data_IF_530097138338
#
_entry.id   IF_530097138338
#
_cell.length_a   1.000
_cell.length_b   1.000
_cell.length_c   1.000
_cell.angle_alpha   90.00
_cell.angle_beta   90.00
_cell.angle_gamma   90.00
#
_symmetry.space_group_name_H-M   'P 1'
#
loop_
_entity.id
_entity.type
_entity.pdbx_description
1 polymer ?
#
# COMPACT_ATOMS: atom_id res chain seq x y z
N UNK A 1 -5.78 28.32 20.69
CA UNK A 1 -6.73 27.13 21.04
C UNK A 1 -6.13 25.87 20.00
N UNK A 2 -5.61 24.66 20.67
CA UNK A 2 -4.69 23.94 19.78
C UNK A 2 -6.36 23.45 18.93
N UNK A 3 -6.26 23.16 17.70
CA UNK A 3 -7.37 22.83 16.23
C UNK A 3 -7.02 21.27 16.90
N UNK A 4 -8.00 20.15 17.41
CA UNK A 4 -8.21 19.22 17.56
C UNK A 4 -9.01 18.67 16.22
N UNK A 5 -7.79 17.71 15.88
CA UNK A 5 -7.99 16.71 14.44
C UNK A 5 -9.51 16.41 14.89
N UNK A 6 -10.45 16.11 13.65
CA UNK A 6 -11.70 15.80 13.70
C UNK A 6 -11.18 14.01 12.71
N UNK A 7 -12.15 13.13 12.68
CA UNK A 7 -12.20 11.87 12.01
C UNK A 7 -13.28 11.60 11.71
N UNK A 8 -13.51 11.66 10.41
CA UNK A 8 -15.04 11.37 10.29
C UNK A 8 -14.95 10.14 9.16
N UNK A 9 -15.83 9.39 9.28
CA UNK A 9 -15.68 7.66 8.59
C UNK A 9 -15.98 8.61 7.12
N UNK A 10 -15.34 7.36 6.20
CA UNK A 10 -15.62 7.64 4.67
C UNK A 10 -16.73 6.87 4.27
N UNK A 11 -16.72 6.15 2.99
CA UNK A 11 -17.88 5.14 3.08
C UNK A 11 -17.61 3.67 3.72
N UNK A 12 -18.42 2.99 4.09
CA UNK A 12 -18.65 1.65 4.11
C UNK A 12 -17.15 0.94 5.39
N UNK A 13 -17.19 2.06 5.93
CA UNK A 13 -16.11 1.94 7.19
C UNK A 13 -14.70 1.32 6.43
N UNK A 14 -14.65 1.75 4.76
CA UNK A 14 -13.21 1.84 4.94
C UNK A 14 -12.51 3.52 4.59
N UNK A 15 -11.93 3.61 5.78
CA UNK A 15 -10.88 4.87 5.79
C UNK A 15 -11.81 5.63 6.70
N UNK A 16 -10.60 7.25 6.59
CA UNK A 16 -11.69 8.12 7.42
C UNK A 16 -11.34 9.94 7.06
N UNK A 17 -11.31 10.51 6.98
CA UNK A 17 -11.17 12.31 6.69
C UNK A 17 -10.97 12.63 7.56
N UNK A 18 -9.90 13.17 7.75
CA UNK A 18 -8.96 13.89 8.78
C UNK A 18 -8.80 15.47 8.59
N UNK A 19 -9.87 15.94 8.84
CA UNK A 19 -9.79 17.73 8.80
C UNK A 19 -8.84 18.06 10.64
N UNK A 20 -9.02 19.60 10.23
CA UNK A 20 -8.38 20.84 11.36
C UNK A 20 -7.18 20.20 11.50
N UNK A 21 -6.39 19.40 10.69
CA UNK A 21 -4.89 19.07 10.82
C UNK A 21 -3.99 19.79 9.04
N UNK A 22 -2.72 19.84 10.05
CA UNK A 22 -1.73 20.42 8.73
C UNK A 22 -0.52 19.15 9.10
N UNK A 23 -0.61 18.63 7.92
CA UNK A 23 0.90 17.53 8.06
C UNK A 23 1.97 18.62 8.19
N UNK A 24 2.47 19.79 7.75
CA UNK A 24 3.60 20.30 7.86
C UNK A 24 3.45 20.74 9.91
N UNK A 25 3.08 20.89 10.42
CA UNK A 25 3.07 21.16 11.29
C UNK A 25 3.11 20.33 12.68
N UNK A 26 2.59 19.42 12.47
CA UNK A 26 2.27 18.32 13.52
C UNK A 26 3.77 18.19 13.72
N UNK A 27 3.59 17.87 14.77
CA UNK A 27 5.32 18.36 16.04
C UNK A 27 5.22 16.95 17.33
N UNK A 28 3.90 17.36 17.81
CA UNK A 28 3.67 16.77 19.36
C UNK A 28 3.32 15.37 18.91
N UNK A 29 4.22 14.34 19.74
CA UNK A 29 3.83 13.12 20.05
C UNK A 29 2.52 13.08 20.37
N UNK A 30 1.73 13.61 21.11
CA UNK A 30 0.23 13.00 21.22
C UNK A 30 -0.85 13.23 20.15
N UNK A 31 -0.55 14.15 19.05
CA UNK A 31 -0.89 14.55 17.68
C UNK A 31 -0.72 13.22 16.42
N UNK A 32 0.27 13.10 16.70
CA UNK A 32 1.45 11.71 15.94
C UNK A 32 0.64 10.28 16.53
N UNK A 33 0.36 10.80 17.48
CA UNK A 33 -0.50 9.29 18.13
C UNK A 33 -1.93 8.93 17.97
N UNK A 34 -2.72 10.46 17.89
CA UNK A 34 -3.88 10.33 17.27
C UNK A 34 -4.22 9.96 16.08
N UNK A 35 -3.29 10.45 15.33
CA UNK A 35 -3.13 10.29 13.70
C UNK A 35 -3.08 8.61 13.29
N UNK A 36 -1.65 8.00 14.38
CA UNK A 36 -1.13 6.75 14.23
C UNK A 36 -2.81 5.90 15.06
N UNK A 37 -3.31 5.88 15.93
CA UNK A 37 -4.42 5.23 16.11
C UNK A 37 -5.74 5.60 15.14
N UNK A 38 -5.78 6.73 14.75
CA UNK A 38 -7.05 6.78 13.80
C UNK A 38 -6.58 5.96 12.16
N UNK A 39 -5.70 5.76 12.04
CA UNK A 39 -4.96 5.08 10.94
C UNK A 39 -5.17 3.36 11.17
N UNK A 40 -4.89 2.70 12.63
CA UNK A 40 -5.06 1.47 13.00
C UNK A 40 -6.73 0.65 13.12
N UNK A 41 -7.29 2.02 13.19
CA UNK A 41 -8.49 1.72 13.23
C UNK A 41 -9.24 1.16 12.14
N UNK A 42 -9.27 2.75 11.13
CA UNK A 42 -9.49 3.23 9.94
C UNK A 42 -9.06 2.63 8.85
N UNK A 43 -7.98 1.91 9.05
CA UNK A 43 -6.77 1.70 7.74
C UNK A 43 -6.71 2.53 6.81
N UNK A 44 -7.32 3.84 6.22
CA UNK A 44 -6.67 4.67 5.26
C UNK A 44 -7.40 5.97 6.09
N UNK A 45 -6.61 7.03 6.29
CA UNK A 45 -6.67 8.37 6.15
C UNK A 45 -7.05 9.47 4.54
N UNK A 46 -7.43 9.52 5.01
CA UNK A 46 -7.29 11.03 3.81
C UNK A 46 -7.39 12.20 4.83
N UNK A 47 -6.42 13.44 4.31
CA UNK A 47 -6.18 15.12 4.89
C UNK A 47 -5.83 15.67 3.40
N UNK A 48 -7.48 16.20 3.64
CA UNK A 48 -7.76 16.88 2.27
C UNK A 48 -6.69 18.45 2.64
N UNK A 49 -6.83 18.87 1.61
CA UNK A 49 -6.21 20.44 1.43
C UNK A 49 -4.89 20.67 2.12
N UNK A 50 -3.95 19.75 1.67
CA UNK A 50 -2.67 20.26 2.40
C UNK A 50 -1.53 20.54 1.39
N UNK A 51 -1.22 21.53 1.72
CA UNK A 51 0.51 22.00 0.60
C UNK A 51 1.26 21.79 1.31
N UNK A 52 2.03 20.37 0.76
CA UNK A 52 3.41 19.51 0.97
C UNK A 52 4.33 19.45 0.27
N UNK A 53 5.99 20.28 0.53
CA UNK A 53 6.91 19.71 -0.06
C UNK A 53 7.02 18.41 -0.51
N UNK A 54 8.14 17.87 -0.70
CA UNK A 54 9.21 16.61 -0.54
C UNK A 54 9.76 16.54 0.96
N UNK A 55 10.08 17.91 1.32
CA UNK A 55 10.73 17.65 2.79
C UNK A 55 10.07 17.78 3.73
N UNK A 56 7.96 18.23 3.83
CA UNK A 56 7.33 18.09 4.22
C UNK A 56 6.45 16.97 4.68
N UNK A 57 6.65 16.39 3.28
CA UNK A 57 6.12 14.17 2.98
C UNK A 57 7.02 13.71 4.07
N UNK A 58 8.11 13.55 3.60
CA UNK A 58 9.49 13.08 4.12
C UNK A 58 9.23 12.84 5.81
N UNK A 59 9.34 14.47 6.32
CA UNK A 59 9.30 14.83 7.89
C UNK A 59 7.83 14.47 8.23
N UNK A 60 6.99 14.31 7.35
CA UNK A 60 5.68 14.47 8.60
C UNK A 60 5.42 12.32 8.46
N UNK A 61 6.06 11.43 7.41
CA UNK A 61 6.30 10.07 7.52
C UNK A 61 7.01 9.31 8.18
N UNK A 62 8.59 10.03 8.17
CA UNK A 62 9.47 9.33 9.66
C UNK A 62 9.13 9.98 10.83
N UNK A 63 7.79 11.10 10.60
CA UNK A 63 7.96 10.57 12.68
C UNK A 63 6.46 9.16 13.01
N UNK A 64 6.18 8.37 12.30
CA UNK A 64 5.76 7.20 12.30
C UNK A 64 6.88 5.91 12.33
N UNK A 65 7.51 6.10 11.42
CA UNK A 65 8.87 4.85 11.60
C UNK A 65 9.96 5.43 10.35
N UNK A 66 10.52 4.56 10.83
CA UNK A 66 11.61 4.80 9.52
C UNK A 66 11.33 4.72 8.32
N UNK A 67 11.76 5.40 7.10
CA UNK A 67 11.19 5.32 6.12
C UNK A 67 12.12 4.52 4.99
N UNK A 68 11.49 3.88 4.53
CA UNK A 68 12.18 2.55 3.93
C UNK A 68 12.65 3.78 1.75
N UNK A 69 14.16 3.81 1.61
CA UNK A 69 14.24 4.17 0.35
C UNK A 69 14.35 3.19 -0.97
N UNK A 70 13.59 4.16 -1.59
CA UNK A 70 12.91 3.08 -2.87
C UNK A 70 14.37 2.21 -3.56
N UNK A 71 13.66 1.71 -4.64
CA UNK A 71 15.02 0.79 -5.50
C UNK A 71 15.23 1.69 -6.52
N UNK A 72 16.52 1.27 -7.32
CA UNK A 72 17.24 2.28 -8.61
C UNK A 72 16.27 1.95 -9.88
N UNK A 73 15.32 1.18 -9.86
CA UNK A 73 14.78 1.05 -10.79
C UNK A 73 13.15 2.64 -11.05
N UNK A 74 13.01 2.72 -9.21
CA UNK A 74 11.64 3.62 -9.01
C UNK A 74 11.95 5.46 -9.50
N UNK A 75 11.65 6.31 -10.15
CA UNK A 75 12.09 7.57 -10.21
C UNK A 75 11.78 8.34 -8.91
N UNK A 76 12.59 8.60 -8.21
CA UNK A 76 12.27 9.73 -6.99
C UNK A 76 12.65 11.27 -7.48
N UNK A 77 11.91 11.46 -6.33
CA UNK A 77 11.90 13.33 -6.55
C UNK A 77 13.53 13.42 -5.98
N UNK A 78 13.85 14.33 -6.64
CA UNK A 78 15.57 14.99 -6.51
C UNK A 78 15.52 15.47 -4.60
N UNK A 79 16.84 15.18 -4.04
CA UNK A 79 17.16 14.98 -2.74
C UNK A 79 15.71 14.09 -2.33
N UNK A 80 14.77 13.66 -2.00
CA UNK A 80 13.86 12.65 -1.54
C UNK A 80 13.85 11.01 -1.83
N UNK A 81 14.86 10.21 -1.54
CA UNK A 81 15.13 9.07 -1.86
C UNK A 81 13.83 7.95 -1.38
N UNK A 82 13.14 8.97 -0.41
CA UNK A 82 11.71 8.03 0.06
C UNK A 82 10.33 8.43 -0.78
N UNK A 83 10.55 9.47 -1.60
CA UNK A 83 9.42 9.90 -2.77
C UNK A 83 9.45 9.65 -4.06
N UNK A 84 8.43 8.51 -4.66
CA UNK A 84 8.63 8.06 -5.61
C UNK A 84 7.49 9.03 -6.41
N UNK A 85 7.91 9.12 -7.40
CA UNK A 85 7.09 10.18 -8.61
C UNK A 85 6.11 9.55 -9.37
N UNK A 86 4.48 9.52 -9.11
CA UNK A 86 3.98 8.56 -9.53
C UNK A 86 3.47 9.60 -11.08
N UNK A 87 3.79 9.33 -11.94
CA UNK A 87 2.93 10.61 -13.18
C UNK A 87 3.20 9.65 -14.83
N UNK A 88 2.22 10.33 -15.65
CA UNK A 88 2.00 10.14 -16.91
C UNK A 88 2.76 10.95 -17.95
N UNK A 89 2.95 12.06 -16.90
CA UNK A 89 3.79 13.85 -17.20
C UNK A 89 4.91 13.23 -18.25
N UNK A 90 5.65 13.49 -19.63
CA UNK A 90 6.59 13.54 -20.58
C UNK A 90 7.42 15.01 -20.71
N UNK A 91 8.60 14.90 -19.95
CA UNK A 91 9.38 15.99 -20.27
C UNK A 91 9.80 15.67 -21.23
N UNK A 92 10.72 17.10 -21.94
CA UNK A 92 11.53 16.14 -23.60
C UNK A 92 11.25 14.61 -24.34
N UNK A 93 10.42 14.02 -23.94
CA UNK A 93 10.40 12.64 -24.68
C UNK A 93 10.64 11.62 -23.34
N UNK A 94 11.09 11.79 -22.40
CA UNK A 94 11.17 11.10 -21.11
C UNK A 94 9.90 11.36 -20.03
N UNK A 95 9.61 10.04 -19.52
CA UNK A 95 8.69 10.26 -18.53
C UNK A 95 9.08 10.57 -16.89
N UNK A 96 8.76 11.41 -16.41
CA UNK A 96 9.19 12.31 -15.06
C UNK A 96 8.98 11.83 -14.67
N UNK A 97 7.97 10.40 -14.09
CA UNK A 97 7.83 9.30 -12.89
C UNK A 97 7.40 8.20 -13.47
N UNK A 98 7.16 6.99 -12.12
CA UNK A 98 6.85 5.73 -12.70
C UNK A 98 5.62 5.58 -12.60
N UNK A 99 5.19 5.46 -14.11
CA UNK A 99 3.04 4.70 -14.19
C UNK A 99 3.66 3.70 -15.25
N UNK A 100 2.72 3.06 -14.62
CA UNK A 100 2.02 1.83 -15.96
C UNK A 100 1.01 2.80 -16.44
N UNK A 101 1.48 2.47 -18.11
CA UNK A 101 -0.05 3.08 -19.06
C UNK A 101 -1.33 2.30 -18.33
N UNK A 102 -1.23 1.11 -17.93
CA UNK A 102 -2.58 0.35 -17.60
C UNK A 102 -2.38 0.30 -16.05
N UNK A 103 -4.14 0.07 -15.41
CA UNK A 103 -4.36 -0.15 -14.01
C UNK A 103 -3.78 -0.95 -13.55
N UNK A 104 -2.96 -0.75 -12.49
CA UNK A 104 -1.96 -1.79 -11.44
C UNK A 104 -3.02 -2.83 -10.28
N UNK A 105 -2.56 -4.28 -11.06
CA UNK A 105 -3.68 -5.28 -9.82
C UNK A 105 -3.64 -4.45 -8.55
N UNK A 106 -4.98 -5.42 -7.63
CA UNK A 106 -5.11 -5.36 -5.74
C UNK A 106 -3.61 -6.00 -5.57
N UNK A 107 -2.80 -4.97 -4.85
CA UNK A 107 -1.92 -5.14 -4.10
C UNK A 107 -1.49 -4.79 -2.44
N UNK A 108 -1.26 -5.34 -1.75
CA UNK A 108 -0.51 -4.59 -0.35
C UNK A 108 1.01 -3.81 -0.24
N UNK A 109 1.13 -2.86 0.04
CA UNK A 109 2.18 -2.10 0.29
C UNK A 109 3.20 -3.14 0.86
N UNK A 110 5.00 -3.39 0.94
CA UNK A 110 5.67 -4.31 1.57
C UNK A 110 5.56 -5.99 2.14
N UNK A 111 4.32 -6.60 0.77
CA UNK A 111 4.26 -7.99 0.84
C UNK A 111 5.72 -8.26 0.73
N UNK A 112 6.55 -8.21 -0.11
CA UNK A 112 7.69 -8.69 -0.56
C UNK A 112 9.01 -8.39 -0.05
N UNK A 113 8.67 -7.54 1.11
CA UNK A 113 9.84 -7.21 1.92
C UNK A 113 9.67 -8.18 3.06
N UNK A 114 11.14 -8.47 3.92
CA UNK A 114 11.28 -8.94 5.32
C UNK A 114 10.67 -8.23 6.38
N UNK A 115 10.94 -6.90 6.44
CA UNK A 115 10.15 -5.64 7.33
C UNK A 115 8.70 -5.72 7.14
N UNK A 116 7.33 -5.58 7.73
CA UNK A 116 5.91 -5.07 7.33
C UNK A 116 6.37 -3.31 6.99
N UNK A 117 5.58 -3.04 6.44
CA UNK A 117 5.50 -1.54 5.93
C UNK A 117 4.36 -1.27 6.64
N UNK A 118 4.20 -0.49 7.47
CA UNK A 118 3.40 0.62 8.70
C UNK A 118 2.11 1.06 7.98
N UNK A 119 2.54 1.95 7.10
CA UNK A 119 1.76 3.16 5.91
C UNK A 119 2.69 3.19 5.04
N UNK A 120 1.66 4.07 3.57
CA UNK A 120 2.09 4.03 2.63
C UNK A 120 1.55 5.49 2.65
N UNK A 121 2.41 7.16 1.69
CA UNK A 121 1.66 8.01 1.95
C UNK A 121 1.36 8.46 0.41
N UNK A 122 0.37 8.27 -0.04
CA UNK A 122 0.20 9.26 -1.73
C UNK A 122 -0.36 10.73 -1.69
N UNK A 123 0.31 11.74 -1.95
CA UNK A 123 0.47 13.11 -2.20
C UNK A 123 -0.29 13.75 -3.51
N UNK A 124 -1.65 13.87 -3.81
CA UNK A 124 -1.70 14.63 -5.12
C UNK A 124 -1.15 15.76 -5.11
N UNK A 125 -0.20 15.43 -6.49
CA UNK A 125 0.21 17.17 -7.00
C UNK A 125 -0.81 17.66 -8.02
N UNK A 126 -1.04 16.85 -8.93
CA UNK A 126 -1.34 17.05 -10.04
C UNK A 126 -2.56 16.13 -10.48
N UNK A 127 -4.08 15.82 -10.53
CA UNK A 127 -4.98 14.87 -10.56
C UNK A 127 -5.65 15.03 -11.66
N UNK A 128 -6.38 14.37 -12.58
CA UNK A 128 -7.03 14.27 -13.83
C UNK A 128 -8.48 14.47 -13.27
N UNK A 129 -9.87 15.45 -13.95
CA UNK A 129 -10.49 15.67 -13.41
C UNK A 129 -11.62 14.00 -13.60
N UNK A 130 -11.18 12.90 -14.47
CA UNK A 130 -11.68 11.60 -15.24
C UNK A 130 -10.41 11.08 -14.88
N UNK A 131 -11.18 9.69 -14.18
CA UNK A 131 -10.29 8.60 -14.23
C UNK A 131 -8.50 8.52 -12.90
N UNK A 132 -8.17 7.51 -12.84
CA UNK A 132 -6.75 7.72 -12.28
C UNK A 132 -6.81 7.30 -10.99
N UNK A 133 -8.17 7.10 -10.39
CA UNK A 133 -8.91 6.76 -9.09
C UNK A 133 -8.02 5.51 -8.57
N UNK A 134 -7.75 5.90 -7.16
CA UNK A 134 -7.41 5.05 -6.26
C UNK A 134 -8.51 3.67 -5.52
N UNK A 135 -8.26 2.95 -5.95
CA UNK A 135 -9.56 1.71 -4.69
C UNK A 135 -8.66 1.06 -3.91
N UNK A 136 -9.43 1.28 -2.44
CA UNK A 136 -9.11 0.77 -1.26
C UNK A 136 -10.25 -0.28 -0.63
N UNK A 137 -9.74 -1.96 -0.54
CA UNK A 137 -10.32 -2.75 0.39
C UNK A 137 -9.50 -2.70 1.45
N UNK A 138 -10.60 -2.85 2.85
CA UNK A 138 -10.26 -3.50 3.88
C UNK A 138 -9.80 -4.94 4.46
N UNK A 139 -8.93 -4.84 4.50
CA UNK A 139 -8.27 -6.52 5.08
C UNK A 139 -9.51 -7.16 6.15
N UNK A 140 -9.87 -6.23 6.69
CA UNK A 140 -10.76 -6.77 8.43
C UNK A 140 -11.99 -7.10 6.84
N UNK A 141 -12.81 -6.14 6.39
CA UNK A 141 -14.03 -6.77 5.86
C UNK A 141 -13.81 -7.75 5.34
N UNK A 142 -12.78 -7.58 4.15
CA UNK A 142 -12.57 -8.74 3.22
C UNK A 142 -12.17 -10.23 3.80
N UNK A 143 -11.74 -10.06 4.93
CA UNK A 143 -11.84 -11.72 6.02
C UNK A 143 -13.17 -11.89 6.13
N UNK A 144 -13.62 -11.20 7.15
CA UNK A 144 -15.09 -11.49 7.24
C UNK A 144 -15.86 -11.65 6.11
N UNK A 145 -15.89 -11.21 4.84
CA UNK A 145 -16.83 -11.61 3.93
C UNK A 145 -16.60 -12.60 3.50
N UNK A 146 -15.65 -13.62 3.67
CA UNK A 146 -15.12 -14.83 3.06
C UNK A 146 -16.56 -15.75 3.82
N UNK A 147 -17.02 -16.74 3.31
CA UNK A 147 -17.78 -18.16 3.53
C UNK A 147 -16.69 -18.67 4.47
N UNK A 148 -17.49 -19.16 5.19
CA UNK A 148 -16.67 -19.72 6.29
C UNK A 148 -15.94 -20.62 5.97
N UNK A 149 -16.06 -21.78 4.68
CA UNK A 149 -15.23 -22.79 4.70
C UNK A 149 -14.11 -22.40 4.07
N UNK A 150 -13.84 -20.90 3.10
CA UNK A 150 -12.66 -20.36 2.92
C UNK A 150 -12.02 -19.52 3.87
N UNK A 151 -12.75 -18.56 4.84
CA UNK A 151 -12.48 -18.11 6.01
C UNK A 151 -11.37 -18.77 6.76
N UNK A 152 -11.81 -20.31 6.66
CA UNK A 152 -10.91 -21.28 7.60
C UNK A 152 -9.94 -21.51 6.63
N UNK A 153 -9.79 -21.74 5.44
CA UNK A 153 -8.62 -22.53 4.59
C UNK A 153 -7.78 -21.19 4.21
N UNK A 154 -8.41 -20.20 4.24
CA UNK A 154 -7.31 -18.50 4.53
C UNK A 154 -6.36 -18.39 4.84
N UNK A 155 -6.92 -18.93 6.48
CA UNK A 155 -5.70 -18.62 7.91
C UNK A 155 -5.03 -19.25 8.25
N UNK A 156 -5.32 -21.06 7.34
CA UNK A 156 -4.07 -22.20 7.18
C UNK A 156 -3.05 -21.48 6.18
N UNK A 157 -3.10 -20.66 5.13
CA UNK A 157 -2.20 -20.76 3.99
C UNK A 157 -1.08 -19.55 4.15
N UNK A 158 -0.29 -19.73 3.56
CA UNK A 158 1.01 -18.67 3.62
C UNK A 158 1.12 -18.74 2.08
N UNK A 159 1.97 -17.56 1.51
CA UNK A 159 2.49 -16.68 0.57
C UNK A 159 3.77 -16.95 0.59
N UNK A 160 4.59 -17.06 -0.75
CA UNK A 160 5.74 -16.80 -1.02
C UNK A 160 5.70 -15.56 -1.77
N UNK A 161 6.31 -14.78 -1.25
CA UNK A 161 6.42 -13.06 -2.24
C UNK A 161 7.91 -13.13 -3.12
N UNK A 162 7.73 -12.48 -4.01
CA UNK A 162 9.14 -12.74 -4.76
C UNK A 162 9.72 -11.41 -5.42
N UNK A 163 9.81 -10.19 -5.07
CA UNK A 163 10.42 -9.30 -5.71
C UNK A 163 11.12 -9.32 -7.12
N UNK A 164 12.32 -10.23 -7.02
CA UNK A 164 12.75 -10.89 -8.50
C UNK A 164 12.19 -11.34 -9.11
N UNK A 165 10.88 -12.33 -8.65
CA UNK A 165 10.13 -12.73 -9.71
C UNK A 165 8.85 -11.71 -10.47
N UNK A 166 8.44 -10.83 -9.60
CA UNK A 166 8.10 -9.63 -10.16
C UNK A 166 8.73 -8.54 -11.60
N UNK A 167 10.15 -8.43 -10.98
CA UNK A 167 10.83 -7.83 -11.73
C UNK A 167 10.89 -8.56 -13.17
N UNK A 168 11.17 -9.81 -12.94
CA UNK A 168 11.47 -10.71 -14.18
C UNK A 168 10.75 -10.73 -15.41
N UNK A 169 9.22 -10.58 -14.89
CA UNK A 169 8.29 -10.52 -15.00
C UNK A 169 8.07 -9.31 -15.95
N UNK A 170 8.32 -7.86 -15.61
CA UNK A 170 7.97 -7.04 -15.97
C UNK A 170 8.90 -6.52 -16.64
N UNK A 171 9.91 -6.97 -16.80
CA UNK A 171 11.12 -6.99 -18.28
C UNK A 171 11.95 -6.27 -16.85
N UNK A 172 11.91 -5.74 -15.97
CA UNK A 172 12.57 -4.87 -14.96
C UNK A 172 13.94 -5.13 -14.67
N UNK A 173 13.85 -6.68 -14.40
CA UNK A 173 15.32 -7.10 -14.05
C UNK A 173 16.40 -7.05 -14.73
N UNK A 174 16.45 -6.93 -16.46
CA UNK A 174 17.33 -6.80 -16.71
C UNK A 174 17.69 -5.50 -16.96
N UNK A 175 17.20 -4.41 -15.85
CA UNK A 175 18.14 -3.03 -15.63
C UNK A 175 19.23 -2.88 -14.25
N UNK A 176 18.73 -4.07 -13.38
CA UNK A 176 19.57 -3.98 -12.31
C UNK A 176 20.63 -4.80 -12.43
N UNK A 177 21.74 -4.71 -11.83
CA UNK A 177 23.23 -5.67 -11.84
C UNK A 177 23.03 -7.27 -11.24
N UNK A 178 24.08 -7.85 -11.08
CA UNK A 178 24.23 -8.90 -10.22
C UNK A 178 24.08 -8.46 -8.61
N UNK A 179 24.59 -7.78 -8.16
CA UNK A 179 24.63 -7.30 -6.92
C UNK A 179 23.63 -6.61 -6.33
N UNK A 180 22.49 -6.28 -7.32
CA UNK A 180 21.40 -5.77 -6.80
C UNK A 180 20.36 -6.56 -7.00
N UNK A 181 20.30 -7.04 -7.51
CA UNK A 181 19.50 -8.75 -8.43
C UNK A 181 19.91 -9.59 -7.01
N UNK A 182 21.08 -10.04 -6.43
CA UNK A 182 21.52 -10.66 -4.95
C UNK A 182 20.43 -10.36 -4.04
N UNK A 183 20.29 -8.78 -3.68
CA UNK A 183 19.43 -7.77 -2.63
C UNK A 183 18.20 -8.89 -2.62
N UNK A 184 17.62 -9.44 -3.38
CA UNK A 184 16.27 -9.32 -3.52
C UNK A 184 16.21 -11.17 -2.87
N UNK A 185 15.05 -11.58 -1.66
CA UNK A 185 15.32 -12.76 -0.81
C UNK A 185 13.78 -12.93 -1.26
N UNK A 186 13.11 -14.25 -1.52
CA UNK A 186 11.70 -14.83 -1.31
C UNK A 186 11.48 -14.41 -0.02
N UNK A 187 10.26 -14.18 0.25
CA UNK A 187 9.54 -13.97 1.61
C UNK A 187 8.45 -14.54 1.95
N UNK A 188 8.16 -15.32 2.69
CA UNK A 188 6.77 -16.05 2.81
C UNK A 188 6.41 -15.37 4.31
N UNK A 189 4.97 -15.31 3.85
CA UNK A 189 4.01 -14.21 5.66
C UNK A 189 2.88 -15.18 5.15
N UNK A 190 2.21 -15.24 6.28
CA UNK A 190 0.51 -15.86 6.51
C UNK A 190 -0.56 -15.20 5.48
N UNK A 191 -1.04 -15.64 4.95
CA UNK A 191 -2.58 -14.92 4.11
C UNK A 191 -3.41 -14.34 5.09
N UNK A 192 -3.34 -14.33 6.32
CA UNK A 192 -4.41 -13.90 7.70
C UNK A 192 -3.56 -13.20 8.11
N UNK A 193 -3.28 -12.24 8.72
CA UNK A 193 -2.42 -11.57 9.77
C UNK A 193 -3.02 -11.25 10.54
N UNK A 194 -2.66 -10.95 12.13
CA UNK A 194 -3.14 -10.17 13.21
C UNK A 194 -2.34 -8.81 13.29
N UNK A 195 -3.21 -8.14 13.03
CA UNK A 195 -2.88 -6.28 13.08
C UNK A 195 -2.39 -6.13 14.63
N UNK A 196 -1.10 -5.93 15.06
CA UNK A 196 -0.51 -5.77 16.27
C UNK A 196 -0.61 -5.07 17.15
N UNK A 197 -1.58 -3.66 16.95
CA UNK A 197 -1.92 -2.96 17.54
C UNK A 197 -4.07 -3.11 18.00
N UNK A 198 -4.36 -3.26 16.98
CA UNK A 198 -6.01 -3.76 17.05
C UNK A 198 -6.20 -5.16 17.42
N UNK A 199 -5.43 -6.18 17.41
CA UNK A 199 -5.38 -7.31 17.75
C UNK A 199 -6.91 -8.10 16.41
N UNK A 200 -7.22 -7.13 15.52
CA UNK A 200 -8.28 -7.89 14.31
C UNK A 200 -7.02 -8.54 13.49
N UNK A 201 -7.51 -9.66 13.22
CA UNK A 201 -7.09 -10.64 11.91
C UNK A 201 -7.17 -9.54 10.48
N UNK A 202 -6.93 -9.38 9.70
CA UNK A 202 -6.83 -8.93 8.21
C UNK A 202 -6.35 -9.90 7.12
N UNK A 203 -6.89 -10.18 6.37
CA UNK A 203 -6.88 -10.80 4.64
C UNK A 203 -5.55 -9.92 4.09
N UNK A 204 -4.43 -10.24 3.75
CA UNK A 204 -3.13 -9.19 3.27
C UNK A 204 -2.56 -9.92 1.97
N UNK A 205 -2.56 -9.73 0.70
CA UNK A 205 -2.38 -9.83 0.03
C UNK A 205 -1.73 -9.09 -1.10
N UNK A 206 -0.51 -9.26 -2.14
CA UNK A 206 -0.28 -8.60 -3.48
C UNK A 206 -0.24 -10.13 -4.38
N UNK A 207 -1.62 -9.66 -5.52
CA UNK A 207 -1.52 -10.61 -6.32
C UNK A 207 0.02 -10.92 -7.00
N UNK A 208 0.08 -9.91 -7.46
CA UNK A 208 1.61 -9.58 -8.77
C UNK A 208 2.99 -10.17 -8.04
N UNK A 209 3.35 -9.96 -6.80
CA UNK A 209 4.21 -10.44 -5.99
C UNK A 209 4.16 -11.63 -5.80
N UNK A 210 3.23 -12.24 -5.68
CA UNK A 210 3.06 -13.96 -5.07
C UNK A 210 3.65 -14.29 -6.85
N UNK A 211 4.70 -15.53 -5.71
CA UNK A 211 5.37 -15.87 -6.34
C UNK A 211 4.41 -17.90 -6.58
N UNK A 212 4.31 -18.25 -5.11
CA UNK A 212 3.54 -19.68 -4.88
C UNK A 212 2.64 -19.49 -3.39
N UNK A 213 1.51 -19.89 -3.36
CA UNK A 213 1.32 -20.17 -2.41
C UNK A 213 1.21 -21.68 -1.44
N UNK A 214 1.57 -22.01 -0.65
CA UNK A 214 1.94 -23.58 -0.03
C UNK A 214 0.62 -24.66 -0.25
N UNK A 215 1.59 -25.54 -1.06
CA UNK A 215 0.92 -26.40 -1.91
C UNK A 215 0.60 -26.27 -2.84
N UNK A 216 0.45 -25.05 -3.42
CA UNK A 216 -0.05 -24.84 -4.96
C UNK A 216 0.82 -24.09 -5.92
N UNK A 217 1.39 -24.68 -7.24
CA UNK A 217 1.86 -23.82 -7.85
C UNK A 217 1.25 -22.67 -8.35
N UNK A 218 2.39 -21.72 -9.27
CA UNK A 218 1.93 -20.69 -9.91
C UNK A 218 0.88 -20.23 -10.03
N UNK A 219 0.07 -20.65 -11.56
CA UNK A 219 -0.94 -20.81 -11.58
C UNK A 219 -2.40 -20.98 -10.79
N UNK A 220 -1.92 -22.17 -9.79
CA UNK A 220 -3.01 -22.44 -8.83
C UNK A 220 -3.22 -21.29 -7.84
N UNK A 221 -1.78 -20.37 -8.18
CA UNK A 221 -2.08 -19.73 -6.17
C UNK A 221 -2.56 -18.48 -7.28
N UNK A 222 -2.41 -17.96 -9.12
CA UNK A 222 -3.18 -16.81 -9.11
C UNK A 222 -4.77 -16.95 -9.40
N UNK A 223 -5.34 -18.39 -9.70
CA UNK A 223 -6.63 -18.45 -9.91
C UNK A 223 -6.87 -18.32 -8.55
N UNK A 224 -6.47 -19.06 -7.04
CA UNK A 224 -6.84 -19.18 -6.09
C UNK A 224 -6.96 -17.68 -5.28
N UNK A 225 -5.95 -16.70 -5.53
CA UNK A 225 -5.80 -14.85 -5.44
C UNK A 225 -7.06 -14.23 -5.91
N UNK A 226 -7.34 -14.93 -7.59
CA UNK A 226 -8.12 -14.26 -8.56
C UNK A 226 -9.64 -14.19 -7.90
N UNK A 227 -9.42 -15.78 -7.29
CA UNK A 227 -11.39 -16.11 -6.68
C UNK A 227 -11.64 -15.11 -5.53
N UNK A 228 -10.44 -15.10 -4.81
CA UNK A 228 -10.70 -14.30 -3.20
C UNK A 228 -10.87 -12.55 -3.71
N UNK A 229 -10.27 -12.20 -4.76
CA UNK A 229 -10.67 -10.91 -5.11
C UNK A 229 -12.01 -10.43 -5.50
N UNK A 230 -12.81 -11.81 -5.78
CA UNK A 230 -14.39 -11.10 -6.28
C UNK A 230 -14.96 -10.91 -5.22
N UNK A 231 -14.36 -11.82 -4.13
CA UNK A 231 -15.30 -11.15 -2.63
C UNK A 231 -14.16 -10.13 -2.13
N UNK A 232 -13.35 -9.83 -1.95
CA UNK A 232 -13.23 -8.50 -1.27
C UNK A 232 -13.12 -7.01 -2.09
N UNK A 233 -13.11 -6.99 -3.01
CA UNK A 233 -13.72 -6.49 -4.25
C UNK A 233 -15.32 -5.77 -4.70
N UNK A 234 -16.00 -6.40 -3.92
CA UNK A 234 -17.25 -6.29 -4.11
C UNK A 234 -17.44 -4.50 -4.14
N UNK A 235 -18.10 -3.86 -4.73
CA UNK A 235 -18.69 -2.59 -4.80
C UNK A 235 -18.66 -2.09 -3.34
N UNK A 236 -19.66 -3.35 -2.56
CA UNK A 236 -19.76 -2.55 -1.19
C UNK A 236 -18.78 -2.59 -0.35
N UNK A 237 -17.73 -2.89 -0.62
CA UNK A 237 -16.54 -3.29 0.52
C UNK A 237 -15.08 -2.33 -0.42
N UNK A 238 -15.36 -1.98 -1.00
CA UNK A 238 -14.21 -1.15 -1.58
C UNK A 238 -14.82 0.61 -1.27
N UNK A 239 -13.33 1.75 -1.32
CA UNK A 239 -13.79 2.98 -0.95
C UNK A 239 -12.59 3.21 -2.51
N UNK A 240 -13.42 4.25 -3.00
CA UNK A 240 -12.97 4.78 -4.42
C UNK A 240 -12.94 6.36 -3.99
N UNK A 241 -10.89 6.52 -4.90
CA UNK A 241 -10.71 7.96 -3.75
C UNK A 241 -10.30 8.75 -5.24
#
# INVERSE_FOLDING_TARGET
MDQIMRVQKLHNEVGALCSDINCQTVRDGSEINRIYQALCHHGLLVFPAQELGGADLTNFMSKFNTLRPRTVIEKTLEGFPHVVIVSNIEENGEAIGHQPDQGIEWYSDGTGWQQDTLATCLYGVEIPKQGGDTLFANGYLSLNALPPALSKQVKSLSITYSRLYLYERLGYAKKLSTEELAQFSDVTKPLVVTHPVTQREALVFSIEECKCIDGMNESQSYEFLSQLLEFITAENQIYRH
#
